data_IF_776530108858
#
_entry.id   IF_776530108858
#
_cell.length_a   1.000
_cell.length_b   1.000
_cell.length_c   1.000
_cell.angle_alpha   90.00
_cell.angle_beta   90.00
_cell.angle_gamma   90.00
#
_symmetry.space_group_name_H-M   'P 1'
#
loop_
_entity.id
_entity.type
_entity.pdbx_description
1 polymer ?
#
# COMPACT_ATOMS: atom_id res chain seq x y z
N UNK A 1 22.92 -1.44 5.34
CA UNK A 1 21.74 -1.38 5.20
C UNK A 1 21.20 0.11 4.74
N UNK A 2 20.60 -0.19 3.40
CA UNK A 2 20.46 0.74 2.46
C UNK A 2 19.12 1.21 2.79
N UNK A 3 18.90 2.23 3.09
CA UNK A 3 17.43 2.77 3.89
C UNK A 3 16.53 2.90 2.67
N UNK A 4 15.71 1.39 2.54
CA UNK A 4 15.18 1.57 0.85
C UNK A 4 13.61 2.36 1.69
N UNK A 5 13.43 3.92 0.33
CA UNK A 5 12.82 4.74 1.67
C UNK A 5 11.99 5.68 0.28
N UNK A 6 11.07 6.16 0.43
CA UNK A 6 10.19 7.18 -0.72
C UNK A 6 11.20 8.26 -1.80
N UNK A 7 12.94 8.60 -0.57
CA UNK A 7 13.17 9.15 -1.38
C UNK A 7 14.46 9.05 -1.87
N UNK A 8 14.59 7.55 -1.61
CA UNK A 8 15.23 6.83 -2.92
C UNK A 8 15.13 6.22 -3.82
N UNK A 9 13.95 5.87 -3.86
CA UNK A 9 13.09 5.52 -5.15
C UNK A 9 12.49 6.62 -5.95
N UNK A 10 12.43 8.17 -5.68
CA UNK A 10 12.01 9.05 -6.03
C UNK A 10 13.55 9.32 -6.55
N UNK A 11 14.48 9.60 -6.13
CA UNK A 11 15.85 9.91 -7.11
C UNK A 11 16.27 8.81 -7.86
N UNK A 12 16.20 7.80 -7.98
CA UNK A 12 17.07 6.46 -8.72
C UNK A 12 15.36 5.34 -8.65
N UNK A 13 14.84 5.18 -9.53
CA UNK A 13 13.40 4.24 -10.21
C UNK A 13 13.92 3.09 -9.93
N UNK A 14 15.24 2.67 -10.20
CA UNK A 14 15.88 0.92 -10.34
C UNK A 14 15.93 0.51 -9.12
N UNK A 15 15.83 1.59 -7.98
CA UNK A 15 15.85 1.05 -6.09
C UNK A 15 14.52 0.01 -6.36
N UNK A 16 13.36 0.57 -6.99
CA UNK A 16 11.95 0.15 -6.85
C UNK A 16 11.35 -1.45 -6.63
N UNK A 17 12.38 -2.29 -7.33
CA UNK A 17 12.21 -3.82 -6.62
C UNK A 17 12.41 -4.10 -5.69
N UNK A 18 13.83 -3.72 -4.92
CA UNK A 18 14.08 -3.46 -3.53
C UNK A 18 12.95 -3.06 -2.68
N UNK A 19 12.33 -1.78 -3.24
CA UNK A 19 11.79 -1.54 -1.98
C UNK A 19 10.40 -2.08 -2.01
N UNK A 20 10.12 -3.03 -3.01
CA UNK A 20 8.91 -3.62 -2.86
C UNK A 20 9.19 -4.58 -2.20
N UNK A 21 10.35 -5.57 -2.57
CA UNK A 21 11.21 -6.94 -1.66
C UNK A 21 11.22 -6.33 -0.22
N UNK A 22 11.46 -5.06 -0.44
CA UNK A 22 11.63 -4.71 1.58
C UNK A 22 10.79 -4.75 2.44
N UNK A 23 9.03 -4.25 1.75
CA UNK A 23 7.72 -3.90 2.60
C UNK A 23 7.59 -5.53 2.23
N UNK A 24 7.73 -6.08 1.26
CA UNK A 24 6.95 -7.68 1.14
C UNK A 24 7.34 -8.41 2.34
N UNK A 25 8.52 -8.34 2.47
CA UNK A 25 9.56 -9.21 3.66
C UNK A 25 8.83 -9.16 4.83
N UNK A 26 8.55 -7.54 5.00
CA UNK A 26 7.41 -7.12 6.36
C UNK A 26 6.27 -7.38 6.53
N UNK A 27 5.42 -7.60 5.81
CA UNK A 27 4.37 -8.15 5.58
C UNK A 27 4.05 -9.02 6.42
N UNK A 28 4.94 -10.31 6.78
CA UNK A 28 4.60 -11.47 7.56
C UNK A 28 4.97 -11.15 9.00
N UNK A 29 5.65 -10.25 9.00
CA UNK A 29 6.13 -9.49 10.73
C UNK A 29 4.62 -8.96 11.29
N UNK A 30 3.88 -7.95 10.15
CA UNK A 30 3.22 -7.35 10.70
C UNK A 30 1.94 -8.11 10.74
N UNK A 31 1.39 -9.02 9.78
CA UNK A 31 0.55 -10.00 10.29
C UNK A 31 0.40 -10.54 11.39
N UNK A 32 1.73 -10.85 11.86
CA UNK A 32 1.52 -11.56 13.23
C UNK A 32 0.91 -10.86 14.30
N UNK A 33 1.50 -9.26 14.17
CA UNK A 33 1.35 -8.52 15.05
C UNK A 33 -0.31 -8.25 15.23
N UNK A 34 -1.36 -8.53 14.71
CA UNK A 34 -2.49 -8.68 14.49
C UNK A 34 -3.42 -10.24 15.44
N UNK A 35 -2.40 -11.02 15.77
CA UNK A 35 -3.91 -11.87 16.58
C UNK A 35 -3.40 -11.21 18.05
N UNK A 36 -4.51 -11.63 18.68
CA UNK A 36 -5.00 -11.60 20.38
C UNK A 36 -4.33 -12.79 21.24
N UNK A 37 -2.96 -12.55 22.04
CA UNK A 37 -2.76 -13.46 22.39
C UNK A 37 -1.91 -12.88 23.70
N UNK A 38 -1.62 -14.44 24.94
CA UNK A 38 -1.15 -13.56 25.83
C UNK A 38 -1.83 -12.52 26.78
N UNK A 39 -0.72 -11.53 27.41
CA UNK A 39 -1.46 -10.68 28.35
C UNK A 39 -2.03 -9.66 27.79
N UNK A 40 -3.52 -8.89 28.01
CA UNK A 40 -4.41 -7.83 27.41
C UNK A 40 -3.54 -6.83 27.54
N UNK A 41 -3.59 -6.48 28.96
CA UNK A 41 -2.83 -5.08 29.21
C UNK A 41 -1.40 -4.77 28.24
N UNK A 42 -0.55 -5.28 27.92
CA UNK A 42 0.48 -5.42 27.37
C UNK A 42 0.27 -5.43 25.82
N UNK A 43 -0.85 -5.88 24.97
CA UNK A 43 -1.05 -6.03 24.23
C UNK A 43 -1.51 -4.54 23.64
N UNK A 44 -2.75 -3.74 24.74
CA UNK A 44 -3.40 -2.76 24.59
C UNK A 44 -2.38 -1.81 24.94
N UNK A 45 -1.50 -1.72 25.43
CA UNK A 45 -0.42 -1.06 25.30
C UNK A 45 0.54 -0.50 24.60
N UNK A 46 1.19 -1.60 23.62
CA UNK A 46 1.99 -1.95 22.32
C UNK A 46 0.90 -1.36 21.43
N UNK A 47 -0.70 -1.88 21.37
CA UNK A 47 -1.33 -1.53 19.56
C UNK A 47 -0.51 -0.49 19.14
N UNK A 48 -0.67 1.04 19.66
CA UNK A 48 -0.34 2.36 19.27
C UNK A 48 0.86 2.22 18.59
N UNK A 49 1.80 2.38 19.07
CA UNK A 49 3.15 1.92 18.52
C UNK A 49 3.31 0.93 17.42
N UNK A 50 2.69 -0.09 17.62
CA UNK A 50 2.23 -1.12 16.32
C UNK A 50 1.48 -0.85 15.08
N UNK A 51 0.21 0.14 15.14
CA UNK A 51 -0.67 0.93 14.31
C UNK A 51 0.08 2.32 13.72
N UNK A 52 1.42 2.71 14.29
CA UNK A 52 1.88 4.09 14.15
C UNK A 52 3.40 3.01 13.09
N UNK A 53 3.61 1.99 13.14
CA UNK A 53 4.23 1.45 12.29
C UNK A 53 4.23 0.77 11.32
N UNK A 54 3.06 0.53 11.40
CA UNK A 54 2.60 -0.13 10.07
C UNK A 54 1.51 1.19 9.24
N UNK A 55 1.55 2.25 9.77
CA UNK A 55 0.91 3.05 9.13
C UNK A 55 2.15 3.67 8.46
N UNK A 56 2.76 3.85 9.29
CA UNK A 56 4.20 4.72 8.57
C UNK A 56 5.08 4.27 7.44
N UNK A 57 4.71 2.89 7.52
CA UNK A 57 5.26 1.76 6.35
C UNK A 57 4.10 2.07 5.00
N UNK A 58 2.79 1.90 5.45
CA UNK A 58 1.76 2.26 4.23
C UNK A 58 1.94 3.83 3.84
N UNK A 59 2.42 4.34 4.64
CA UNK A 59 2.48 6.33 3.74
C UNK A 59 3.77 5.77 3.47
N UNK A 60 4.80 5.08 2.88
CA UNK A 60 5.77 5.34 2.13
C UNK A 60 5.23 4.70 0.81
N UNK A 61 4.74 3.38 1.00
CA UNK A 61 4.13 2.84 0.00
C UNK A 61 3.07 3.24 -1.13
N UNK A 62 2.65 4.00 -0.28
CA UNK A 62 1.37 5.35 -1.26
C UNK A 62 2.33 6.41 -1.94
N UNK A 63 2.88 6.82 -1.16
CA UNK A 63 3.97 8.02 -1.64
C UNK A 63 4.55 7.51 -2.99
N UNK A 64 5.21 6.42 -2.77
CA UNK A 64 5.46 5.84 -3.94
C UNK A 64 4.95 5.33 -5.37
N UNK A 65 3.69 4.27 -5.00
CA UNK A 65 2.35 4.68 -5.96
C UNK A 65 2.35 6.31 -6.44
N UNK A 66 1.96 7.41 -5.85
CA UNK A 66 2.07 8.51 -6.41
C UNK A 66 2.71 8.92 -7.27
N UNK A 67 4.10 8.79 -6.80
CA UNK A 67 4.84 8.83 -7.74
C UNK A 67 5.26 7.95 -9.23
N UNK A 68 4.86 7.20 -9.09
CA UNK A 68 4.96 5.95 -10.04
C UNK A 68 3.79 6.68 -11.21
N UNK A 69 2.52 7.01 -10.72
CA UNK A 69 1.18 7.44 -11.10
C UNK A 69 1.45 9.25 -12.24
N UNK A 70 2.56 9.93 -11.39
CA UNK A 70 2.80 11.15 -11.89
C UNK A 70 4.18 11.04 -12.99
N UNK A 71 4.72 9.78 -13.08
CA UNK A 71 6.01 9.75 -13.63
C UNK A 71 5.04 9.23 -15.02
N UNK A 72 3.46 8.02 -14.70
CA UNK A 72 2.94 7.73 -15.81
C UNK A 72 2.44 8.59 -17.02
N UNK A 73 1.67 9.88 -16.00
CA UNK A 73 1.19 10.91 -16.30
C UNK A 73 1.63 11.99 -17.29
N UNK A 74 3.38 11.66 -16.84
CA UNK A 74 4.55 12.53 -17.74
C UNK A 74 4.39 12.12 -19.19
N UNK A 75 5.02 10.82 -19.05
CA UNK A 75 5.29 9.47 -20.16
C UNK A 75 3.81 9.70 -21.18
N UNK A 76 2.57 9.68 -20.66
CA UNK A 76 1.40 9.68 -21.30
C UNK A 76 0.78 10.92 -22.01
N UNK A 77 1.90 11.92 -21.55
CA UNK A 77 1.54 13.54 -21.97
C UNK A 77 2.54 13.64 -22.91
N UNK A 78 3.69 12.69 -23.20
CA UNK A 78 4.96 13.10 -24.26
C UNK A 78 4.17 11.90 -25.49
N UNK A 79 4.05 11.27 -25.39
CA UNK A 79 3.75 10.15 -26.63
C UNK A 79 2.18 10.79 -26.72
N UNK A 80 1.23 11.45 -26.50
CA UNK A 80 0.13 12.12 -27.03
C UNK A 80 0.48 13.47 -27.71
N UNK A 81 1.50 14.36 -27.09
CA UNK A 81 1.82 15.39 -27.75
C UNK A 81 2.62 14.83 -29.71
N UNK A 82 3.34 13.79 -29.21
CA UNK A 82 4.12 13.48 -30.52
C UNK A 82 3.27 12.19 -31.10
N UNK A 83 2.02 12.17 -30.91
CA UNK A 83 0.66 11.77 -31.84
C UNK A 83 0.31 12.70 -32.72
N UNK A 84 -0.34 14.23 -31.91
CA UNK A 84 -0.68 14.85 -32.12
C UNK A 84 -0.07 15.96 -33.52
N UNK A 85 1.37 15.97 -33.06
CA UNK A 85 2.40 16.67 -33.98
C UNK A 85 3.02 15.71 -35.02
N UNK A 86 2.73 14.24 -35.11
CA UNK A 86 3.43 13.65 -36.17
C UNK A 86 2.14 13.50 -37.30
N UNK A 87 0.98 13.31 -36.87
CA UNK A 87 0.02 12.93 -37.65
C UNK A 87 -0.95 14.23 -38.77
N UNK A 88 0.29 14.22 -40.17
CA UNK A 88 -0.25 15.24 -41.27
C UNK A 88 -1.89 14.68 -41.43
N UNK A 89 -2.65 15.16 -40.56
CA UNK A 89 -4.25 15.22 -41.40
C UNK A 89 -5.37 14.22 -40.92
N UNK A 90 -5.10 13.44 -40.38
CA UNK A 90 -6.45 12.38 -39.78
C UNK A 90 -6.11 11.75 -38.60
N UNK A 91 -5.88 12.12 -37.69
CA UNK A 91 -5.78 11.83 -36.23
C UNK A 91 -6.61 12.38 -35.35
N UNK A 92 -7.85 11.94 -35.04
CA UNK A 92 -8.62 12.57 -34.14
C UNK A 92 -7.95 12.06 -32.56
N UNK A 93 -8.23 13.45 -31.58
CA UNK A 93 -8.03 13.46 -30.64
C UNK A 93 -8.01 12.25 -29.61
N UNK A 94 -9.36 11.13 -30.01
CA UNK A 94 -9.54 10.29 -29.39
C UNK A 94 -8.56 8.79 -30.07
N UNK A 95 -8.14 9.10 -31.32
CA UNK A 95 -6.82 8.14 -31.70
C UNK A 95 -6.07 7.87 -31.15
N UNK A 96 -5.60 9.26 -30.83
CA UNK A 96 -3.95 9.62 -29.90
C UNK A 96 -3.95 9.37 -28.76
N UNK A 97 -4.88 9.11 -28.13
CA UNK A 97 -5.28 8.89 -26.66
C UNK A 97 -4.94 7.15 -26.65
N UNK A 98 -6.04 6.59 -27.64
CA UNK A 98 -5.62 5.05 -27.81
C UNK A 98 -4.48 4.93 -28.08
N UNK A 99 -3.36 5.40 -28.95
CA UNK A 99 -1.88 4.72 -29.41
C UNK A 99 -1.23 5.47 -28.17
N UNK A 100 -1.65 6.43 -27.74
CA UNK A 100 -0.71 6.63 -26.45
C UNK A 100 -1.10 5.33 -25.17
N UNK A 101 -2.40 5.04 -24.94
CA UNK A 101 -2.48 3.60 -24.14
C UNK A 101 -1.82 2.55 -24.33
N UNK A 102 -1.30 2.46 -25.42
CA UNK A 102 -1.14 1.45 -26.48
C UNK A 102 0.66 1.33 -26.41
N UNK A 103 1.34 2.35 -25.98
CA UNK A 103 2.66 2.23 -25.74
C UNK A 103 3.47 1.62 -24.74
N UNK A 104 4.24 0.90 -24.89
CA UNK A 104 4.99 -0.09 -24.26
C UNK A 104 5.33 0.58 -23.03
N UNK A 105 5.90 1.11 -22.74
CA UNK A 105 6.45 2.19 -21.71
C UNK A 105 5.24 2.61 -20.75
N UNK A 106 3.98 3.04 -21.54
CA UNK A 106 3.05 3.30 -20.74
C UNK A 106 2.00 1.85 -20.16
N UNK A 107 2.07 1.37 -21.26
CA UNK A 107 1.76 -0.54 -20.42
C UNK A 107 2.40 -0.99 -18.88
N UNK A 108 3.86 -0.69 -18.96
CA UNK A 108 4.86 -1.13 -17.75
C UNK A 108 5.07 -0.28 -16.99
N UNK A 109 4.39 1.08 -17.20
CA UNK A 109 4.39 2.07 -16.22
C UNK A 109 2.92 1.72 -15.30
N UNK A 110 1.83 1.39 -16.13
CA UNK A 110 0.62 0.65 -15.40
C UNK A 110 0.90 -0.92 -14.19
N UNK A 111 1.52 -1.49 -15.46
CA UNK A 111 1.80 -3.38 -14.58
C UNK A 111 2.87 -2.53 -13.24
N UNK A 112 3.71 -1.64 -13.15
CA UNK A 112 4.50 -1.13 -12.23
C UNK A 112 3.90 -0.58 -10.82
N UNK A 113 2.47 0.39 -10.99
CA UNK A 113 1.53 0.85 -10.50
C UNK A 113 0.47 -0.28 -9.94
N UNK A 114 0.25 -1.57 -10.88
CA UNK A 114 -0.54 -2.50 -10.11
C UNK A 114 0.29 -3.03 -9.23
N UNK A 115 1.28 -3.28 -9.13
CA UNK A 115 2.44 -4.12 -8.38
C UNK A 115 2.28 -3.50 -6.96
N UNK A 116 2.86 -1.94 -6.97
CA UNK A 116 2.51 -0.90 -5.89
C UNK A 116 1.08 -1.32 -5.14
N UNK A 117 0.15 -0.95 -6.04
CA UNK A 117 -0.91 -0.66 -5.25
C UNK A 117 -1.43 -2.02 -4.42
N UNK A 118 -0.84 -2.59 -5.36
CA UNK A 118 -1.03 -4.76 -4.79
C UNK A 118 -0.25 -4.43 -3.43
N UNK A 119 0.77 -4.33 -3.15
CA UNK A 119 1.38 -4.31 -1.99
C UNK A 119 0.85 -2.84 -1.06
N UNK A 120 0.04 -2.00 -1.14
CA UNK A 120 -0.21 -0.85 -0.51
C UNK A 120 -1.87 -1.34 -0.29
N UNK A 121 -2.31 -2.57 -0.78
CA UNK A 121 -3.80 -3.03 -0.34
C UNK A 121 -3.39 -4.02 0.66
N UNK A 122 -1.68 -4.97 0.41
CA UNK A 122 -1.63 -5.96 1.37
C UNK A 122 -1.43 -5.25 3.07
N UNK A 123 -1.11 -4.09 2.94
CA UNK A 123 -1.01 -3.08 3.83
C UNK A 123 -2.37 -2.33 4.78
N UNK A 124 -3.33 -2.04 3.35
CA UNK A 124 -4.47 -1.56 4.21
C UNK A 124 -4.98 -3.09 5.31
N UNK A 125 -4.94 -4.19 4.56
CA UNK A 125 -5.27 -4.89 5.24
C UNK A 125 -5.05 -5.26 6.28
N UNK A 126 -3.45 -4.71 6.92
CA UNK A 126 -2.90 -5.62 8.45
C UNK A 126 -3.61 -3.88 8.85
N UNK A 127 -3.49 -3.07 8.92
CA UNK A 127 -4.24 -1.70 9.39
C UNK A 127 -5.59 -2.23 9.94
N UNK A 128 -6.65 -2.63 8.83
CA UNK A 128 -7.96 -2.93 9.55
C UNK A 128 -7.85 -4.14 10.19
N UNK A 129 -7.14 -5.20 10.68
CA UNK A 129 -7.24 -5.90 11.29
C UNK A 129 -6.15 -5.33 12.39
N UNK A 130 -5.64 -4.16 12.45
CA UNK A 130 -5.06 -3.53 14.04
C UNK A 130 -6.77 -2.79 14.39
N UNK A 131 -6.64 -2.76 13.89
CA UNK A 131 -8.39 -1.55 13.96
C UNK A 131 -9.24 -2.72 14.65
N UNK A 132 -9.66 -3.99 14.16
CA UNK A 132 -10.17 -4.65 14.51
C UNK A 132 -9.20 -4.96 15.45
N UNK A 133 -8.56 -5.58 16.28
CA UNK A 133 -7.83 -6.09 17.22
C UNK A 133 -8.03 -4.75 18.31
N UNK A 134 -7.78 -3.82 18.18
CA UNK A 134 -8.38 -2.61 19.13
C UNK A 134 -9.75 -2.57 19.51
N UNK A 135 -10.89 -2.85 18.74
CA UNK A 135 -12.12 -2.86 19.04
C UNK A 135 -12.34 -4.25 20.08
N UNK A 136 -11.46 -5.38 19.31
CA UNK A 136 -11.86 -6.85 20.59
C UNK A 136 -10.99 -6.02 22.12
N UNK A 137 -10.07 -6.06 22.17
CA UNK A 137 -9.01 -6.11 23.41
C UNK A 137 -10.25 -5.04 24.11
N UNK A 138 -10.51 -3.50 23.51
CA UNK A 138 -11.22 -3.11 24.39
C UNK A 138 -13.14 -3.48 25.08
N UNK A 139 -13.04 -4.46 24.19
CA UNK A 139 -14.46 -5.17 24.57
C UNK A 139 -14.16 -6.19 25.35
N UNK A 140 -13.07 -7.01 25.41
CA UNK A 140 -13.02 -7.74 26.09
C UNK A 140 -12.37 -7.16 27.37
N UNK A 141 -11.91 -6.32 27.18
CA UNK A 141 -11.28 -5.70 28.94
C UNK A 141 -12.66 -5.01 29.46
N UNK A 142 -13.71 -4.22 28.71
CA UNK A 142 -15.30 -4.06 29.50
C UNK A 142 -15.43 -5.26 30.08
N UNK A 143 -15.71 -6.50 29.06
CA UNK A 143 -16.31 -7.74 30.16
C UNK A 143 -15.50 -8.41 31.39
N UNK A 144 -14.22 -7.96 31.33
CA UNK A 144 -13.19 -8.55 32.46
C UNK A 144 -13.60 -7.69 34.18
N UNK A 145 -13.71 -6.64 33.60
CA UNK A 145 -13.88 -5.15 34.69
C UNK A 145 -15.77 -5.69 34.88
N UNK A 146 -16.04 -5.93 34.37
CA UNK A 146 -17.85 -6.47 34.93
C UNK A 146 -17.73 -7.71 35.42
N UNK A 147 -16.54 -8.41 35.44
CA UNK A 147 -16.62 -10.11 35.63
C UNK A 147 -17.20 -10.81 34.96
N UNK A 148 -17.31 -10.79 33.70
CA UNK A 148 -17.93 -11.98 32.64
C UNK A 148 -16.61 -12.70 31.89
N UNK A 149 -15.99 -13.28 32.78
CA UNK A 149 -14.52 -13.86 32.20
C UNK A 149 -15.27 -15.11 31.83
N UNK A 150 -16.15 -15.87 31.37
CA UNK A 150 -16.30 -16.81 30.28
C UNK A 150 -18.20 -16.80 30.50
N UNK A 151 -18.10 -17.22 29.51
CA UNK A 151 -19.26 -17.10 28.20
C UNK A 151 -19.50 -17.81 27.08
N UNK A 152 -20.09 -18.96 27.85
CA UNK A 152 -20.24 -20.31 26.80
C UNK A 152 -21.96 -20.24 26.53
N UNK A 153 -21.94 -20.01 25.19
CA UNK A 153 -23.02 -20.55 24.78
C UNK A 153 -23.57 -21.80 24.25
N UNK A 154 -24.51 -22.41 25.30
CA UNK A 154 -24.71 -23.15 26.05
C UNK A 154 -25.48 -24.25 24.25
N UNK A 155 -25.06 -25.43 24.19
CA UNK A 155 -25.12 -26.28 23.04
C UNK A 155 -26.41 -26.22 22.29
#
# INVERSE_FOLDING_TARGET
>A
MIKVTYHGVSDNLDILPDFISYYEDRLGSHRLKTRIYGQITKQEAELPGITEEVFSDLQEIEAVLQLLEINLRRTKRKHFQKYLEGYNKALSSRDAERYTEGEEDVINGELLINEVALLRNKYLSIMKGLETKGFQLSSITKLKCAGMEDFSMGE
#
